data_IF_964479231201
#
_entry.id   IF_964479231201
#
_cell.length_a   1.000
_cell.length_b   1.000
_cell.length_c   1.000
_cell.angle_alpha   90.00
_cell.angle_beta   90.00
_cell.angle_gamma   90.00
#
_symmetry.space_group_name_H-M   'P 1'
#
loop_
_entity.id
_entity.type
_entity.pdbx_description
1 polymer ?
#
# COMPACT_ATOMS: atom_id res chain seq x y z
N UNK A 1 -24.94 11.04 3.08
CA UNK A 1 -24.25 12.83 2.12
C UNK A 1 -23.13 12.01 1.39
N UNK A 2 -22.77 12.72 0.05
CA UNK A 2 -22.21 12.16 -0.84
C UNK A 2 -20.41 12.74 -0.21
N UNK A 3 -19.41 12.29 -0.52
CA UNK A 3 -18.13 12.62 0.19
C UNK A 3 -16.98 13.23 -0.71
N UNK A 4 -17.07 14.61 0.26
CA UNK A 4 -15.92 15.21 -0.63
C UNK A 4 -14.52 14.87 -1.37
N UNK A 5 -14.44 14.73 -2.49
CA UNK A 5 -13.24 14.05 -3.21
C UNK A 5 -12.20 14.81 -4.37
N UNK A 6 -11.17 14.85 -4.40
CA UNK A 6 -10.57 15.27 -5.37
C UNK A 6 -9.57 14.57 -6.02
N UNK A 7 -9.08 14.82 -7.14
CA UNK A 7 -8.74 14.03 -7.92
C UNK A 7 -7.05 14.82 -8.71
N UNK A 8 -5.84 14.70 -8.08
CA UNK A 8 -4.71 15.44 -8.70
C UNK A 8 -3.65 14.88 -9.85
N UNK A 9 -3.46 15.13 -10.71
CA UNK A 9 -2.75 14.98 -11.57
C UNK A 9 -1.72 16.06 -11.55
N UNK A 10 -0.09 15.02 -10.99
CA UNK A 10 0.84 15.71 -11.45
C UNK A 10 1.37 14.94 -12.54
N UNK A 11 3.19 15.24 -12.81
CA UNK A 11 3.86 14.35 -13.67
C UNK A 11 2.94 13.03 -14.31
N UNK A 12 2.06 12.81 -14.86
CA UNK A 12 1.72 11.41 -15.15
C UNK A 12 1.55 11.02 -16.54
N UNK A 13 0.71 10.13 -17.28
CA UNK A 13 0.28 9.46 -18.51
C UNK A 13 -1.02 9.48 -18.10
N UNK A 14 -1.96 9.86 -16.83
CA UNK A 14 -3.35 9.88 -17.17
C UNK A 14 -4.11 8.36 -16.83
N UNK A 15 -3.28 7.58 -17.24
CA UNK A 15 -3.78 5.91 -17.24
C UNK A 15 -4.18 5.52 -15.86
N UNK A 16 -3.86 5.86 -14.91
CA UNK A 16 -4.85 5.45 -13.48
C UNK A 16 -6.45 6.55 -13.57
N UNK A 17 -6.59 7.37 -13.54
CA UNK A 17 -7.82 8.02 -14.42
C UNK A 17 -8.29 7.32 -15.59
N UNK A 18 -8.00 7.38 -16.42
CA UNK A 18 -8.47 6.21 -17.64
C UNK A 18 -8.93 5.08 -16.81
N UNK A 19 -8.36 4.16 -16.18
CA UNK A 19 -8.70 3.29 -15.31
C UNK A 19 -9.88 2.82 -14.58
N UNK A 20 -9.94 4.45 -14.09
CA UNK A 20 -10.76 4.71 -13.20
C UNK A 20 -12.77 4.61 -14.02
N UNK A 21 -12.12 5.28 -15.74
CA UNK A 21 -13.33 5.39 -16.18
C UNK A 21 -13.44 4.22 -16.91
N UNK A 22 -13.05 3.72 -17.22
CA UNK A 22 -12.81 1.82 -17.70
C UNK A 22 -14.11 1.04 -16.74
N UNK A 23 -14.36 1.68 -15.79
CA UNK A 23 -15.98 0.79 -15.37
C UNK A 23 -16.82 1.21 -16.35
N UNK A 24 -17.04 2.30 -16.62
CA UNK A 24 -17.84 2.08 -17.47
C UNK A 24 -19.59 2.50 -16.77
N UNK A 25 -20.59 1.34 -16.69
CA UNK A 25 -21.77 1.81 -16.20
C UNK A 25 -21.61 1.17 -14.70
N UNK A 26 -20.81 0.68 -14.27
CA UNK A 26 -19.96 0.30 -13.39
C UNK A 26 -19.78 1.32 -12.03
N UNK A 27 -19.20 2.65 -12.78
CA UNK A 27 -19.17 4.19 -12.28
C UNK A 27 -20.75 4.84 -11.34
N UNK A 28 -21.67 3.68 -12.27
CA UNK A 28 -23.22 4.51 -11.89
C UNK A 28 -23.22 4.35 -10.22
N UNK A 29 -22.77 3.29 -9.69
CA UNK A 29 -23.58 3.27 -8.20
C UNK A 29 -22.29 4.26 -7.34
N UNK A 30 -21.68 4.10 -7.77
CA UNK A 30 -20.73 4.87 -7.09
C UNK A 30 -20.26 6.14 -6.94
N UNK A 31 -20.84 7.01 -7.91
CA UNK A 31 -20.41 8.84 -8.85
C UNK A 31 -21.38 9.34 -7.33
N UNK A 32 -22.72 9.08 -6.85
CA UNK A 32 -23.54 9.71 -6.28
C UNK A 32 -23.05 9.64 -4.97
N UNK A 33 -22.38 9.12 -4.52
CA UNK A 33 -21.67 8.82 -3.22
C UNK A 33 -20.74 9.89 -3.25
N UNK A 34 -19.75 10.41 -4.02
CA UNK A 34 -18.94 11.02 -4.20
C UNK A 34 -19.55 12.87 -4.76
N UNK A 35 -18.72 13.30 -4.02
CA UNK A 35 -19.09 14.91 -4.70
C UNK A 35 -17.53 14.88 -4.87
N UNK A 36 -17.40 15.31 -6.04
CA UNK A 36 -15.76 15.28 -6.44
C UNK A 36 -15.73 17.29 -7.14
N UNK A 37 -14.87 17.60 -5.78
CA UNK A 37 -14.56 18.70 -5.90
C UNK A 37 -13.41 19.43 -6.42
N UNK A 38 -13.15 18.49 -7.28
CA UNK A 38 -11.51 19.33 -7.61
C UNK A 38 -11.10 17.84 -8.09
N UNK A 39 -11.02 17.72 -9.76
CA UNK A 39 -11.28 17.09 -11.31
C UNK A 39 -10.63 17.61 -12.36
N UNK A 40 -9.64 17.91 -12.83
CA UNK A 40 -9.62 19.05 -13.97
C UNK A 40 -10.32 18.61 -14.99
N UNK A 41 -9.87 17.28 -15.15
CA UNK A 41 -10.76 16.53 -16.55
C UNK A 41 -11.52 16.56 -16.28
N UNK A 42 -12.97 16.56 -15.37
CA UNK A 42 -14.39 16.37 -15.11
C UNK A 42 -14.89 17.37 -14.82
N UNK A 43 -14.60 18.07 -13.55
CA UNK A 43 -14.98 19.46 -13.04
C UNK A 43 -14.45 20.64 -13.44
N UNK A 44 -14.76 21.58 -13.85
CA UNK A 44 -14.25 23.17 -13.96
C UNK A 44 -13.72 24.11 -12.64
N UNK A 45 -13.66 23.50 -11.87
CA UNK A 45 -12.81 23.90 -11.06
C UNK A 45 -11.49 24.38 -10.80
N UNK A 46 -10.73 25.49 -10.80
CA UNK A 46 -9.00 25.36 -11.33
C UNK A 46 -8.43 25.68 -10.16
N UNK A 47 -7.36 25.93 -10.56
CA UNK A 47 -6.26 25.18 -9.44
C UNK A 47 -6.25 26.54 -8.40
N UNK A 48 -6.47 27.42 -8.58
CA UNK A 48 -6.62 28.38 -7.34
C UNK A 48 -8.08 28.58 -6.25
N UNK A 49 -8.94 27.88 -7.32
CA UNK A 49 -9.94 27.51 -6.41
C UNK A 49 -9.83 26.92 -5.28
N UNK A 50 -9.20 25.54 -5.53
CA UNK A 50 -8.53 24.15 -4.57
C UNK A 50 -7.62 24.73 -3.71
N UNK A 51 -6.57 25.89 -4.46
CA UNK A 51 -5.50 27.02 -3.13
C UNK A 51 -6.70 27.53 -2.04
N UNK A 52 -7.92 28.11 -2.47
CA UNK A 52 -9.05 28.63 -1.78
C UNK A 52 -9.79 28.16 -0.76
N UNK A 53 -9.65 26.79 -1.08
CA UNK A 53 -10.66 25.53 -0.25
C UNK A 53 -10.08 26.17 1.22
N UNK A 54 -10.87 25.34 2.51
CA UNK A 54 -10.17 25.14 3.95
C UNK A 54 -9.41 24.32 3.55
N UNK A 55 -8.50 24.11 4.85
CA UNK A 55 -7.70 22.86 5.01
C UNK A 55 -8.53 22.07 5.86
N UNK A 56 -8.00 20.54 5.00
CA UNK A 56 -8.76 19.34 5.44
C UNK A 56 -10.31 19.72 5.00
N UNK A 57 -10.92 20.52 4.39
CA UNK A 57 -12.43 20.55 3.42
C UNK A 57 -12.91 18.95 2.89
N UNK A 58 -11.38 18.79 1.84
CA UNK A 58 -11.81 17.74 1.20
C UNK A 58 -11.73 16.46 1.99
N UNK A 59 -12.42 15.10 2.22
CA UNK A 59 -12.41 13.89 2.89
C UNK A 59 -11.00 13.08 2.14
N UNK A 60 -11.19 13.05 0.73
CA UNK A 60 -10.22 12.03 0.38
C UNK A 60 -9.91 12.63 -1.07
N UNK A 61 -8.08 12.69 -1.04
CA UNK A 61 -7.74 13.21 -2.62
C UNK A 61 -7.27 12.26 -3.00
N UNK A 62 -7.30 12.14 -4.53
CA UNK A 62 -5.67 10.84 -4.97
C UNK A 62 -4.83 11.96 -5.74
N UNK A 63 -4.17 11.16 -5.92
CA UNK A 63 -2.98 11.67 -6.44
C UNK A 63 -2.11 10.60 -7.53
N UNK A 64 -2.20 11.18 -8.54
CA UNK A 64 -1.76 10.31 -10.01
C UNK A 64 -0.39 10.91 -10.09
N UNK A 65 0.82 10.32 -10.42
CA UNK A 65 2.18 10.89 -11.60
C UNK A 65 2.99 11.04 -10.21
N UNK A 66 4.12 11.84 -10.67
CA UNK A 66 5.30 11.52 -9.54
C UNK A 66 5.55 12.98 -9.89
N UNK A 67 6.47 13.18 -8.60
CA UNK A 67 6.78 15.02 -8.60
C UNK A 67 8.33 14.79 -9.38
N UNK A 68 8.18 15.67 -10.65
CA UNK A 68 9.39 15.65 -11.82
C UNK A 68 9.63 17.45 -11.51
N UNK A 69 8.63 18.01 -11.50
CA UNK A 69 8.52 19.39 -11.32
C UNK A 69 8.45 20.48 -10.28
N UNK A 70 8.66 21.78 -9.70
CA UNK A 70 8.29 22.54 -8.37
C UNK A 70 6.71 22.31 -8.60
N UNK A 71 6.15 22.33 -9.40
CA UNK A 71 4.94 22.75 -9.33
C UNK A 71 4.09 21.52 -8.92
N UNK A 72 4.80 20.00 -9.11
CA UNK A 72 4.36 18.66 -8.96
C UNK A 72 4.21 18.45 -7.10
N UNK A 73 5.81 19.16 -6.78
CA UNK A 73 6.14 19.03 -5.54
C UNK A 73 5.08 20.22 -4.68
N UNK A 74 5.11 21.09 -4.99
CA UNK A 74 3.76 22.07 -4.88
C UNK A 74 2.34 21.27 -4.69
N UNK A 75 2.64 20.69 -6.12
CA UNK A 75 0.63 19.99 -5.83
C UNK A 75 0.58 19.15 -5.09
N UNK A 76 1.24 18.35 -4.52
CA UNK A 76 1.41 16.99 -3.72
C UNK A 76 1.52 17.78 -2.33
N UNK A 77 1.98 18.82 -1.90
CA UNK A 77 1.94 19.97 -0.57
C UNK A 77 0.15 19.97 -0.25
N UNK A 78 -0.42 20.82 -1.61
CA UNK A 78 -1.10 21.17 -1.49
C UNK A 78 -2.52 20.38 -1.24
N UNK A 79 -2.40 19.38 -1.91
CA UNK A 79 -3.57 18.11 -1.55
C UNK A 79 -3.08 17.39 -0.31
N UNK A 80 -1.95 17.57 0.79
CA UNK A 80 -2.08 17.06 1.71
C UNK A 80 -2.84 18.25 2.75
N UNK A 81 -2.44 19.23 2.43
CA UNK A 81 -3.25 20.27 3.48
C UNK A 81 -4.40 20.42 3.05
N UNK A 82 -5.22 20.16 1.58
CA UNK A 82 -6.78 20.22 1.73
C UNK A 82 -7.71 18.91 1.99
N UNK A 83 -6.68 17.95 2.10
CA UNK A 83 -7.41 16.59 2.12
C UNK A 83 -6.97 15.99 3.59
N UNK A 84 -8.10 15.35 4.53
CA UNK A 84 -8.03 14.79 5.54
C UNK A 84 -7.49 13.02 5.17
N UNK A 85 -7.27 12.43 4.22
CA UNK A 85 -6.91 11.38 3.38
C UNK A 85 -6.39 11.54 2.03
N UNK A 86 -5.23 10.69 1.71
CA UNK A 86 -3.97 10.68 0.89
C UNK A 86 -4.13 9.36 0.32
N UNK A 87 -4.64 9.09 -1.10
CA UNK A 87 -4.39 7.85 -1.87
C UNK A 87 -3.82 8.16 -3.47
N UNK A 88 -2.50 7.95 -2.79
CA UNK A 88 -1.47 7.39 -4.28
C UNK A 88 -2.01 6.24 -4.62
N UNK A 89 -2.11 6.77 -6.06
CA UNK A 89 -3.20 5.70 -7.21
C UNK A 89 -1.79 5.53 -8.48
N UNK A 90 -2.01 4.48 -8.27
CA UNK A 90 -0.75 3.98 -9.55
C UNK A 90 0.47 3.74 -8.63
N UNK A 91 1.31 3.00 -10.03
CA UNK A 91 3.32 2.96 -9.68
C UNK A 91 3.72 4.27 -9.54
N UNK A 92 3.39 5.39 -10.68
CA UNK A 92 4.12 6.91 -10.46
C UNK A 92 4.14 7.08 -9.10
N UNK A 93 2.60 7.41 -8.50
CA UNK A 93 3.07 7.80 -7.24
C UNK A 93 3.15 6.91 -6.05
N UNK A 94 2.98 5.20 -6.24
CA UNK A 94 3.19 4.36 -5.18
C UNK A 94 5.00 4.13 -5.21
N UNK A 95 5.73 4.43 -6.56
CA UNK A 95 6.96 3.84 -6.26
C UNK A 95 7.85 5.05 -7.12
N UNK A 96 7.52 5.60 -8.15
CA UNK A 96 7.83 6.19 -9.64
C UNK A 96 7.81 6.13 -10.59
N UNK A 97 7.49 4.54 -10.88
CA UNK A 97 7.34 4.03 -12.36
C UNK A 97 8.66 4.17 -13.02
N UNK A 98 8.28 4.18 -14.49
CA UNK A 98 8.73 4.33 -15.52
C UNK A 98 9.68 5.67 -15.72
N UNK A 99 8.49 6.48 -15.28
CA UNK A 99 9.31 8.27 -15.37
C UNK A 99 10.74 7.99 -13.88
N UNK A 100 10.38 7.49 -13.26
CA UNK A 100 12.08 7.12 -12.55
C UNK A 100 12.76 6.94 -12.69
N UNK A 101 13.11 6.33 -13.84
CA UNK A 101 13.97 5.89 -14.48
C UNK A 101 14.90 6.95 -14.99
N UNK A 102 14.68 7.93 -15.10
CA UNK A 102 14.79 9.63 -15.45
C UNK A 102 16.41 9.88 -14.40
N UNK A 103 16.13 9.01 -13.37
CA UNK A 103 17.12 9.67 -12.22
C UNK A 103 18.19 8.68 -12.34
N UNK A 104 18.30 7.91 -13.21
CA UNK A 104 19.95 7.47 -14.27
C UNK A 104 20.72 8.20 -14.64
N UNK A 105 20.15 9.61 -15.18
CA UNK A 105 20.86 10.74 -15.69
C UNK A 105 21.18 11.79 -14.83
N UNK A 106 21.86 12.79 -15.17
CA UNK A 106 21.45 13.77 -14.43
C UNK A 106 20.35 15.17 -15.56
N UNK A 107 19.84 15.73 -14.37
CA UNK A 107 18.42 16.57 -14.59
C UNK A 107 19.26 17.66 -15.86
N UNK A 108 20.41 18.53 -15.74
CA UNK A 108 21.14 18.65 -17.32
C UNK A 108 21.05 18.18 -18.44
N UNK A 109 21.59 16.68 -18.49
CA UNK A 109 21.53 15.44 -19.50
C UNK A 109 20.08 15.15 -19.54
N UNK A 110 19.48 15.43 -19.18
CA UNK A 110 17.93 14.99 -19.62
C UNK A 110 17.36 16.32 -20.37
N UNK A 111 17.41 17.29 -19.75
CA UNK A 111 17.09 18.82 -20.01
C UNK A 111 18.02 19.01 -21.53
N UNK A 112 19.35 18.81 -21.66
CA UNK A 112 20.07 19.13 -22.78
C UNK A 112 19.30 18.17 -24.08
N UNK A 113 19.13 16.41 -23.79
CA UNK A 113 18.55 15.82 -24.81
C UNK A 113 17.38 15.86 -24.99
N UNK A 114 16.21 16.40 -24.33
CA UNK A 114 14.74 16.78 -24.54
C UNK A 114 15.02 18.03 -25.50
N UNK A 115 15.72 19.24 -25.29
CA UNK A 115 15.23 20.39 -25.48
C UNK A 115 16.38 21.09 -26.96
N UNK A 116 17.84 20.19 -26.97
CA UNK A 116 18.71 20.68 -27.73
C UNK A 116 19.32 20.00 -28.31
N UNK A 117 19.32 18.44 -28.04
CA UNK A 117 20.27 17.60 -28.78
C UNK A 117 19.50 16.70 -29.94
N UNK A 118 17.64 16.73 -29.37
CA UNK A 118 16.74 15.78 -30.07
C UNK A 118 17.12 16.22 -31.87
N UNK A 119 17.13 15.07 -32.23
CA UNK A 119 17.73 15.58 -33.86
C UNK A 119 16.57 16.10 -34.78
N UNK A 120 15.10 16.40 -34.11
CA UNK A 120 14.11 16.66 -34.78
C UNK A 120 14.09 18.19 -34.36
N UNK A 121 14.94 18.57 -33.57
CA UNK A 121 15.02 19.83 -33.34
C UNK A 121 16.13 21.05 -34.37
N UNK A 122 14.88 21.82 -34.77
CA UNK A 122 15.40 22.97 -35.77
C UNK A 122 15.88 24.24 -35.94
N UNK A 123 15.80 24.34 -34.44
CA UNK A 123 15.69 26.06 -33.80
C UNK A 123 17.62 26.24 -34.13
N UNK A 124 17.91 27.64 -34.68
CA UNK A 124 19.51 27.52 -34.52
C UNK A 124 19.91 27.94 -33.15
N UNK A 125 19.32 28.21 -32.08
CA UNK A 125 19.74 28.21 -30.78
C UNK A 125 18.61 27.53 -29.99
N UNK A 126 19.04 26.25 -29.71
CA UNK A 126 17.91 25.45 -28.97
C UNK A 126 18.05 25.79 -27.69
N UNK A 127 17.04 25.96 -26.82
CA UNK A 127 17.35 26.49 -25.36
C UNK A 127 15.74 25.74 -24.45
N UNK A 128 16.28 25.01 -23.15
CA UNK A 128 15.37 24.97 -22.02
C UNK A 128 13.80 26.09 -22.04
N UNK A 129 13.16 25.68 -22.48
CA UNK A 129 11.69 26.87 -21.95
C UNK A 129 11.56 26.93 -20.67
N UNK A 130 11.58 28.26 -20.23
CA UNK A 130 11.91 28.85 -19.03
C UNK A 130 10.48 29.86 -18.77
N UNK A 131 10.06 30.33 -19.61
CA UNK A 131 8.52 31.04 -19.47
C UNK A 131 7.46 30.55 -19.29
N UNK A 132 6.29 30.49 -18.36
CA UNK A 132 5.24 30.21 -17.84
C UNK A 132 5.16 28.78 -17.16
N UNK A 133 6.38 28.04 -17.84
CA UNK A 133 6.51 26.46 -17.60
C UNK A 133 7.22 26.00 -15.92
N UNK A 134 6.80 25.19 -15.13
CA UNK A 134 7.48 24.86 -13.87
C UNK A 134 8.71 24.70 -13.76
N UNK A 135 9.68 24.92 -12.91
CA UNK A 135 11.47 24.39 -13.48
C UNK A 135 11.02 22.54 -12.83
N UNK A 136 12.23 21.85 -13.07
CA UNK A 136 12.38 20.80 -12.73
C UNK A 136 12.87 20.35 -11.45
N UNK A 137 12.33 19.58 -10.40
CA UNK A 137 12.83 18.91 -9.87
C UNK A 137 14.63 18.37 -9.85
N UNK A 138 15.79 18.20 -8.52
CA UNK A 138 17.24 17.62 -9.26
C UNK A 138 16.36 15.84 -9.56
N UNK A 139 15.83 15.00 -9.25
CA UNK A 139 15.22 13.90 -9.35
C UNK A 139 14.24 13.35 -8.39
N UNK A 140 13.45 12.29 -8.77
CA UNK A 140 12.10 12.38 -8.04
C UNK A 140 12.00 11.55 -7.69
N UNK A 141 11.49 11.73 -6.34
CA UNK A 141 11.57 10.92 -5.05
C UNK A 141 10.03 10.44 -5.08
N UNK A 142 9.71 9.42 -4.54
CA UNK A 142 8.40 8.71 -4.06
C UNK A 142 7.54 9.85 -3.35
N UNK A 143 5.97 10.00 -3.78
CA UNK A 143 4.99 10.98 -3.09
C UNK A 143 5.08 10.59 -1.77
N UNK A 144 5.54 9.65 -0.98
CA UNK A 144 5.47 9.34 0.08
C UNK A 144 6.80 9.66 0.76
N UNK A 145 7.77 10.26 0.04
CA UNK A 145 9.00 11.37 0.81
C UNK A 145 8.58 12.64 0.42
N UNK A 146 7.69 13.13 0.23
CA UNK A 146 7.08 14.30 0.13
C UNK A 146 5.99 14.86 1.25
N UNK A 147 5.55 14.21 1.18
CA UNK A 147 4.02 14.12 1.85
C UNK A 147 3.83 13.01 2.58
N UNK A 148 2.76 12.80 3.63
CA UNK A 148 2.24 11.75 4.51
C UNK A 148 0.88 11.35 3.14
N UNK A 149 1.16 10.22 2.92
CA UNK A 149 0.00 9.26 2.18
C UNK A 149 -0.21 7.83 3.05
N UNK A 150 -1.98 8.20 3.27
CA UNK A 150 -2.44 7.23 3.79
C UNK A 150 -2.99 5.84 2.91
N UNK A 151 -2.92 6.06 1.82
CA UNK A 151 -3.35 4.84 0.96
C UNK A 151 -2.42 4.55 -0.30
N UNK A 152 -1.97 3.61 -0.71
CA UNK A 152 -1.46 3.08 -2.09
C UNK A 152 -2.07 2.00 -3.03
N UNK A 153 -2.61 2.49 -4.14
CA UNK A 153 -2.97 1.44 -4.93
C UNK A 153 -2.29 1.14 -6.19
N UNK A 154 -1.09 0.52 -6.35
CA UNK A 154 -0.42 -0.17 -6.91
C UNK A 154 -0.74 -1.12 -8.11
N UNK A 155 0.13 -0.63 -9.10
CA UNK A 155 -0.05 -1.08 -10.74
C UNK A 155 -0.26 -0.13 -11.60
N UNK A 156 0.48 0.01 -13.11
CA UNK A 156 0.48 0.86 -13.96
C UNK A 156 -0.32 0.13 -15.25
N UNK A 157 -1.45 1.05 -15.50
CA UNK A 157 -2.01 1.27 -14.27
C UNK A 157 -2.70 0.30 -13.17
N UNK A 158 -3.17 0.49 -11.98
CA UNK A 158 -4.26 -0.38 -11.31
C UNK A 158 -5.31 -0.92 -11.99
N UNK A 159 -5.96 -2.40 -12.00
CA UNK A 159 -7.17 -2.39 -12.65
C UNK A 159 -8.05 -1.91 -11.87
N UNK A 160 -9.20 -1.73 -13.13
CA UNK A 160 -10.66 -1.08 -12.51
C UNK A 160 -10.78 -1.87 -11.36
N UNK A 161 -11.36 -2.93 -11.50
CA UNK A 161 -12.06 -3.17 -10.56
C UNK A 161 -11.41 -2.71 -8.80
N UNK A 162 -9.57 -3.12 -9.00
CA UNK A 162 -9.28 -3.06 -8.19
C UNK A 162 -9.29 -0.96 -7.24
N UNK A 163 -9.40 -0.64 -8.00
CA UNK A 163 -9.67 0.83 -8.33
C UNK A 163 -11.04 1.05 -7.66
N UNK A 164 -12.04 0.13 -8.39
CA UNK A 164 -13.88 0.72 -7.48
C UNK A 164 -13.66 -0.63 -6.17
N UNK A 165 -13.04 -1.23 -6.07
CA UNK A 165 -12.99 -2.24 -4.75
C UNK A 165 -12.34 -1.02 -3.62
N UNK A 166 -11.21 -0.25 -3.97
CA UNK A 166 -10.49 0.81 -2.96
C UNK A 166 -11.47 1.88 -2.50
N UNK A 167 -12.29 2.32 -3.70
CA UNK A 167 -12.86 3.56 -3.62
C UNK A 167 -14.37 3.14 -2.29
N UNK A 168 -14.82 1.44 -2.94
CA UNK A 168 -15.94 0.94 -2.09
C UNK A 168 -15.70 0.86 -0.73
N UNK A 169 -14.21 0.50 -0.08
CA UNK A 169 -13.74 -0.09 1.01
C UNK A 169 -13.67 0.88 1.58
N UNK A 170 -13.45 2.68 0.91
CA UNK A 170 -12.97 4.15 1.59
C UNK A 170 -14.16 4.64 1.95
N UNK A 171 -15.53 4.06 1.40
CA UNK A 171 -16.63 5.14 1.27
C UNK A 171 -17.39 3.97 3.00
N UNK A 172 -17.10 2.64 2.84
CA UNK A 172 -17.58 2.03 4.09
C UNK A 172 -17.34 2.02 5.08
N UNK A 173 -15.88 2.68 5.17
CA UNK A 173 -15.30 3.01 6.06
C UNK A 173 -15.47 4.62 6.88
N UNK A 174 -15.92 5.26 5.75
CA UNK A 174 -16.29 7.10 6.83
C UNK A 174 -18.03 6.50 6.69
N UNK A 175 -18.74 5.64 5.89
CA UNK A 175 -20.39 4.87 6.42
C UNK A 175 -20.64 4.83 8.10
N UNK A 176 -21.75 4.64 8.05
CA UNK A 176 -22.54 4.70 9.63
C UNK A 176 -22.24 3.15 9.90
N UNK A 177 -22.33 2.29 9.40
CA UNK A 177 -22.17 0.83 9.62
C UNK A 177 -23.27 0.02 9.82
N UNK A 178 -23.73 -1.06 10.26
CA UNK A 178 -25.18 -1.87 10.33
C UNK A 178 -25.90 -0.89 11.04
N UNK A 179 -26.97 -0.62 10.55
CA UNK A 179 -28.38 0.04 11.36
C UNK A 179 -28.41 -0.46 13.02
N UNK A 180 -27.93 -2.09 13.58
CA UNK A 180 -28.50 -2.04 14.67
C UNK A 180 -27.16 -1.96 15.68
N UNK A 181 -26.01 -1.42 15.39
CA UNK A 181 -24.90 -0.99 15.77
C UNK A 181 -25.30 0.18 16.46
N UNK A 182 -24.95 -0.26 17.74
CA UNK A 182 -24.75 0.75 18.99
C UNK A 182 -23.69 1.01 19.46
N UNK A 183 -23.03 2.26 19.32
CA UNK A 183 -21.83 2.88 19.58
C UNK A 183 -22.15 3.09 21.13
N UNK A 184 -23.27 3.39 21.76
CA UNK A 184 -23.27 3.46 23.61
C UNK A 184 -23.13 2.35 24.00
N UNK A 185 -23.49 1.09 23.84
CA UNK A 185 -22.95 0.05 24.69
C UNK A 185 -22.41 -0.69 24.32
N UNK A 186 -21.87 -2.42 25.38
CA UNK A 186 -20.94 -2.88 24.63
C UNK A 186 -21.42 -4.30 24.61
N UNK A 187 -20.81 -5.48 23.69
CA UNK A 187 -21.12 -6.64 23.60
C UNK A 187 -21.97 -7.30 25.13
N UNK A 188 -20.52 -6.55 25.94
CA UNK A 188 -20.82 -7.58 27.24
C UNK A 188 -22.40 -7.23 28.02
N UNK A 189 -22.82 -6.33 27.79
CA UNK A 189 -24.32 -6.24 27.86
C UNK A 189 -25.38 -6.51 28.11
N UNK A 190 -25.60 -7.30 26.79
CA UNK A 190 -26.20 -8.62 26.41
C UNK A 190 -25.90 -9.38 26.19
N UNK A 191 -24.08 -10.10 27.30
CA UNK A 191 -24.00 -11.20 27.08
C UNK A 191 -24.45 -12.32 27.57
N UNK A 192 -24.95 -13.50 27.87
CA UNK A 192 -25.75 -14.41 28.43
C UNK A 192 -24.07 -14.98 29.51
N UNK A 193 -23.28 -15.08 28.80
CA UNK A 193 -22.00 -15.71 29.35
C UNK A 193 -21.37 -14.25 30.24
N UNK A 194 -21.38 -13.46 30.89
CA UNK A 194 -21.27 -12.27 31.34
C UNK A 194 -20.89 -12.61 32.90
N UNK A 195 -22.19 -12.95 33.03
CA UNK A 195 -22.80 -13.20 34.80
C UNK A 195 -21.76 -15.13 35.53
N UNK A 196 -21.76 -15.53 34.46
CA UNK A 196 -21.23 -17.21 34.36
C UNK A 196 -21.12 -17.46 33.36
N UNK A 197 -19.38 -17.97 33.49
CA UNK A 197 -19.13 -18.73 32.39
C UNK A 197 -18.46 -17.74 31.47
N UNK A 198 -17.98 -16.84 31.79
CA UNK A 198 -16.73 -15.63 30.98
C UNK A 198 -15.77 -16.13 30.38
N UNK A 199 -15.59 -15.82 29.20
CA UNK A 199 -14.16 -16.43 28.94
C UNK A 199 -12.68 -15.41 29.52
N UNK A 200 -12.87 -14.22 30.36
CA UNK A 200 -11.85 -13.21 30.70
C UNK A 200 -11.49 -14.44 31.66
N UNK A 201 -12.72 -14.48 32.52
CA UNK A 201 -12.59 -14.97 33.76
C UNK A 201 -11.61 -16.37 33.62
N UNK A 202 -11.64 -17.36 32.36
CA UNK A 202 -10.47 -18.42 32.23
C UNK A 202 -9.24 -17.88 31.72
N UNK A 203 -9.08 -16.57 31.43
CA UNK A 203 -7.68 -16.00 31.14
C UNK A 203 -7.76 -15.84 29.34
N UNK A 204 -9.13 -16.63 28.88
CA UNK A 204 -9.54 -15.98 27.57
C UNK A 204 -9.29 -14.61 27.00
N UNK A 205 -8.48 -14.44 25.58
CA UNK A 205 -8.81 -13.26 24.92
C UNK A 205 -10.13 -12.87 24.77
N UNK A 206 -11.12 -11.99 25.15
CA UNK A 206 -12.47 -11.56 24.43
C UNK A 206 -12.72 -10.21 24.45
N UNK A 207 -12.91 -9.63 23.09
CA UNK A 207 -12.63 -8.56 23.12
C UNK A 207 -14.16 -8.30 23.26
N UNK A 208 -15.23 -8.22 24.10
CA UNK A 208 -16.85 -8.20 23.87
C UNK A 208 -16.67 -6.93 24.82
N UNK A 209 -15.81 -6.29 26.05
CA UNK A 209 -16.03 -5.35 26.53
C UNK A 209 -15.19 -4.23 25.58
N UNK A 210 -15.25 -3.95 24.33
CA UNK A 210 -14.32 -2.80 23.74
C UNK A 210 -15.57 -2.97 22.45
N UNK A 211 -16.05 -3.82 22.10
CA UNK A 211 -17.22 -3.77 20.95
C UNK A 211 -18.55 -3.34 21.02
N UNK A 212 -18.85 -2.41 20.38
CA UNK A 212 -20.24 -1.83 20.16
C UNK A 212 -21.47 -2.78 20.40
N UNK A 213 -22.08 -2.58 20.81
CA UNK A 213 -23.47 -3.67 21.15
C UNK A 213 -24.34 -3.38 19.93
N UNK A 214 -25.44 -4.50 19.68
CA UNK A 214 -26.60 -4.52 18.76
C UNK A 214 -26.13 -5.83 17.86
N UNK A 215 -25.12 -6.81 18.10
CA UNK A 215 -24.77 -7.88 17.31
C UNK A 215 -25.99 -8.81 17.95
N UNK A 216 -26.99 -9.56 17.11
CA UNK A 216 -27.61 -10.37 17.35
C UNK A 216 -27.20 -11.97 16.93
N UNK A 217 -26.10 -12.14 16.95
CA UNK A 217 -25.37 -13.68 16.64
C UNK A 217 -24.46 -13.85 17.30
N UNK A 218 -23.69 -13.08 18.52
CA UNK A 218 -23.16 -12.94 19.39
C UNK A 218 -22.15 -14.95 19.21
N UNK A 219 -21.55 -14.30 18.86
CA UNK A 219 -20.02 -15.50 18.89
C UNK A 219 -19.85 -16.59 20.29
N UNK A 220 -19.65 -15.24 21.59
CA UNK A 220 -19.66 -16.22 22.80
C UNK A 220 -20.90 -16.96 23.12
N UNK A 221 -22.27 -16.95 22.62
CA UNK A 221 -23.58 -17.62 22.10
C UNK A 221 -23.08 -19.20 22.12
N UNK A 222 -22.51 -19.22 21.11
CA UNK A 222 -21.77 -20.71 20.20
C UNK A 222 -20.79 -21.46 20.61
N UNK A 223 -20.14 -20.52 22.17
CA UNK A 223 -18.58 -20.88 22.83
C UNK A 223 -17.14 -20.73 21.94
N UNK A 224 -17.72 -19.39 20.97
CA UNK A 224 -16.68 -19.11 20.23
C UNK A 224 -16.39 -17.28 20.91
N UNK A 225 -15.21 -17.46 21.33
CA UNK A 225 -14.75 -15.51 21.72
C UNK A 225 -15.13 -14.16 20.82
N UNK A 226 -15.87 -13.57 21.72
CA UNK A 226 -16.13 -12.13 21.06
C UNK A 226 -14.88 -11.49 20.12
N UNK A 227 -14.69 -11.04 18.92
CA UNK A 227 -13.53 -10.76 17.97
C UNK A 227 -13.59 -9.26 17.41
N UNK A 228 -14.69 -8.41 17.96
CA UNK A 228 -14.85 -7.08 17.97
C UNK A 228 -15.31 -6.64 16.50
N UNK A 229 -16.02 -8.08 15.83
CA UNK A 229 -16.72 -7.22 14.66
C UNK A 229 -17.57 -6.01 14.27
N UNK A 230 -18.43 -5.53 15.29
CA UNK A 230 -18.94 -4.78 15.44
C UNK A 230 -18.71 -3.51 15.57
N UNK A 231 -17.13 -3.08 15.39
CA UNK A 231 -16.29 -2.01 15.58
C UNK A 231 -16.41 -1.64 16.94
N UNK A 232 -15.62 -0.34 17.25
CA UNK A 232 -15.27 -0.07 18.44
C UNK A 232 -16.91 0.94 19.37
N UNK A 233 -16.83 0.44 20.53
CA UNK A 233 -17.72 1.11 21.37
C UNK A 233 -17.19 2.61 21.98
N UNK A 234 -18.24 3.35 22.46
CA UNK A 234 -17.74 4.87 22.95
C UNK A 234 -17.76 4.14 24.40
N UNK A 235 -18.65 3.32 25.18
CA UNK A 235 -18.60 2.81 26.18
C UNK A 235 -18.40 1.84 26.73
N UNK A 236 -16.53 1.86 27.24
CA UNK A 236 -16.57 0.14 27.32
C UNK A 236 -17.04 -0.38 28.40
N UNK A 237 -16.84 -1.79 28.75
CA UNK A 237 -17.60 -2.72 29.39
C UNK A 237 -17.42 -3.05 30.63
N UNK A 238 -17.69 -3.36 32.08
CA UNK A 238 -17.73 -3.56 33.03
C UNK A 238 -16.23 -4.43 33.36
N UNK A 239 -15.63 -5.34 32.36
CA UNK A 239 -14.38 -6.38 32.51
C UNK A 239 -13.25 -5.92 31.92
N UNK A 240 -13.09 -4.69 31.06
CA UNK A 240 -12.11 -3.91 30.24
C UNK A 240 -10.51 -3.93 30.94
N UNK A 241 -10.57 -3.70 32.65
CA UNK A 241 -9.30 -3.85 33.02
C UNK A 241 -9.04 -5.13 33.21
N UNK A 242 -9.85 -6.34 33.58
CA UNK A 242 -9.45 -7.49 33.46
C UNK A 242 -8.77 -7.63 31.84
N UNK A 243 -9.49 -7.75 30.59
CA UNK A 243 -8.69 -7.66 29.33
C UNK A 243 -7.67 -6.88 29.69
N UNK A 244 -7.40 -5.51 29.68
CA UNK A 244 -5.90 -5.61 29.50
C UNK A 244 -4.95 -5.96 30.52
N UNK A 245 -5.36 -6.05 31.92
CA UNK A 245 -4.52 -7.04 32.81
C UNK A 245 -4.04 -8.41 32.02
N UNK A 246 -5.10 -9.09 31.27
CA UNK A 246 -4.58 -10.11 30.19
C UNK A 246 -3.67 -9.82 29.11
N UNK A 247 -3.76 -8.69 28.34
CA UNK A 247 -2.85 -8.37 27.03
C UNK A 247 -1.78 -8.27 27.90
N UNK A 248 -1.25 -6.96 28.93
CA UNK A 248 -0.46 -7.07 29.38
C UNK A 248 0.43 -7.79 30.31
N UNK A 249 0.04 -9.13 30.82
CA UNK A 249 0.75 -10.14 31.34
C UNK A 249 1.01 -11.50 30.45
N UNK A 250 1.02 -11.09 28.63
CA UNK A 250 1.66 -12.12 27.84
C UNK A 250 3.10 -11.47 27.39
N UNK A 251 3.86 -12.20 27.82
CA UNK A 251 5.34 -11.62 27.72
C UNK A 251 6.18 -12.83 26.15
N UNK A 252 5.35 -13.49 25.87
CA UNK A 252 5.62 -14.25 24.49
C UNK A 252 4.38 -15.09 24.35
N UNK A 253 3.97 -14.72 22.37
CA UNK A 253 2.61 -15.14 22.31
C UNK A 253 2.76 -16.48 21.95
N UNK A 254 2.03 -17.25 21.88
CA UNK A 254 1.71 -18.57 21.44
C UNK A 254 1.06 -18.40 20.25
N UNK A 255 1.47 -19.31 19.31
CA UNK A 255 0.22 -19.45 17.69
C UNK A 255 -1.02 -19.37 17.78
N UNK A 256 -1.88 -19.66 18.92
CA UNK A 256 -3.36 -19.56 19.28
C UNK A 256 -2.90 -18.31 19.62
N UNK A 257 -2.69 -17.65 20.62
CA UNK A 257 -2.42 -16.36 20.87
C UNK A 257 -2.34 -14.83 19.80
N UNK A 258 -1.24 -14.88 19.08
CA UNK A 258 -0.61 -13.94 17.88
C UNK A 258 -1.92 -14.38 16.63
N UNK A 259 -2.90 -15.66 16.65
CA UNK A 259 -4.10 -15.65 16.05
C UNK A 259 -5.28 -15.13 16.16
N UNK A 260 -5.17 -15.11 17.61
CA UNK A 260 -6.51 -14.24 18.04
C UNK A 260 -6.60 -13.26 17.89
N UNK A 261 -5.15 -12.46 18.24
CA UNK A 261 -5.08 -10.98 18.31
C UNK A 261 -5.06 -10.38 17.18
N UNK A 262 -4.13 -11.32 15.98
CA UNK A 262 -4.45 -10.72 14.71
C UNK A 262 -6.11 -10.80 14.13
N UNK A 263 -6.68 -12.22 14.56
CA UNK A 263 -8.28 -12.04 14.05
C UNK A 263 -9.26 -10.61 14.47
N UNK A 264 -8.86 -10.67 16.35
CA UNK A 264 -9.31 -9.64 16.13
C UNK A 264 -9.20 -8.39 15.87
N UNK A 265 -7.57 -8.33 15.52
CA UNK A 265 -7.17 -6.80 14.94
C UNK A 265 -7.96 -6.44 13.43
N UNK A 266 -8.11 -7.58 13.04
CA UNK A 266 -8.76 -7.85 11.43
C UNK A 266 -10.50 -6.91 11.56
N UNK A 267 -11.58 -7.93 12.70
CA UNK A 267 -12.33 -7.76 12.91
C UNK A 267 -12.72 -6.48 13.16
N UNK A 268 -12.09 -5.97 14.03
CA UNK A 268 -12.51 -4.83 15.20
C UNK A 268 -12.42 -3.81 14.28
N UNK A 269 -11.14 -3.57 13.59
CA UNK A 269 -10.67 -2.47 12.65
C UNK A 269 -11.60 -2.44 11.18
N UNK A 270 -12.54 -3.13 11.27
CA UNK A 270 -12.78 -3.46 9.68
C UNK A 270 -11.95 -3.38 8.90
N UNK A 271 -10.96 -4.35 8.90
CA UNK A 271 -9.79 -4.32 7.83
C UNK A 271 -9.80 -5.83 6.88
N UNK A 272 -10.18 -5.62 5.64
CA UNK A 272 -10.74 -6.92 4.81
C UNK A 272 -8.75 -6.95 4.61
N UNK A 273 -8.16 -8.23 5.21
CA UNK A 273 -7.41 -8.64 4.20
C UNK A 273 -7.01 -8.31 3.09
N UNK A 274 -7.49 -7.27 2.29
CA UNK A 274 -7.72 -6.66 0.73
C UNK A 274 -5.82 -6.81 0.19
N UNK A 275 -5.76 -7.95 -0.10
CA UNK A 275 -4.34 -8.04 -0.76
C UNK A 275 -3.87 -6.99 -2.21
N UNK A 276 -4.97 -6.10 -2.39
CA UNK A 276 -5.07 -5.06 -4.22
C UNK A 276 -4.97 -4.14 -3.96
N UNK A 277 -4.39 -3.87 -2.41
CA UNK A 277 -4.06 -2.05 -2.31
C UNK A 277 -3.63 -2.02 -0.52
N UNK A 278 -2.83 -1.14 -0.57
CA UNK A 278 -2.25 -1.03 0.78
C UNK A 278 -2.81 0.47 1.57
N UNK A 279 -3.81 0.50 2.81
CA UNK A 279 -3.81 1.45 3.55
C UNK A 279 -3.68 1.68 4.81
N UNK A 280 -2.65 2.37 5.02
CA UNK A 280 -1.82 3.30 6.04
C UNK A 280 -2.85 3.30 7.49
N UNK A 281 -3.93 3.56 7.09
CA UNK A 281 -4.63 3.26 8.31
C UNK A 281 -5.42 2.12 8.93
N UNK A 282 -5.70 1.22 7.81
CA UNK A 282 -5.26 -0.44 8.44
C UNK A 282 -3.79 -0.66 9.11
N UNK A 283 -3.79 -0.45 10.59
CA UNK A 283 -2.67 -0.70 11.27
C UNK A 283 -2.41 -2.25 11.19
N UNK A 284 -2.60 -3.30 10.48
CA UNK A 284 -1.98 -4.60 10.49
C UNK A 284 -0.82 -4.82 9.33
N UNK A 285 -1.68 -4.03 8.00
CA UNK A 285 -0.65 -3.70 6.56
C UNK A 285 0.15 -2.60 7.05
N UNK A 286 -0.19 -1.36 7.81
CA UNK A 286 1.04 -0.67 8.28
C UNK A 286 1.97 -1.15 9.09
N UNK A 287 1.45 -2.52 10.23
CA UNK A 287 2.86 -3.20 10.73
C UNK A 287 3.22 -3.82 9.57
N UNK A 288 2.85 -4.65 8.61
CA UNK A 288 3.36 -5.13 8.16
C UNK A 288 4.23 -4.16 7.05
N UNK A 289 3.75 -3.88 6.45
CA UNK A 289 4.84 -3.09 5.32
C UNK A 289 6.15 -1.89 5.68
N UNK A 290 5.70 -1.10 6.72
CA UNK A 290 6.35 0.21 7.11
C UNK A 290 6.16 -0.59 8.72
N UNK A 291 6.58 -1.34 9.36
CA UNK A 291 6.28 -1.27 11.03
C UNK A 291 7.27 0.00 12.04
N UNK A 292 8.51 0.23 11.27
CA UNK A 292 9.03 1.25 11.73
C UNK A 292 8.25 2.49 11.37
N UNK A 293 7.29 3.12 11.16
CA UNK A 293 6.49 4.31 10.78
C UNK A 293 5.59 4.52 12.31
N UNK A 294 5.92 3.74 13.03
CA UNK A 294 4.74 3.60 14.30
C UNK A 294 5.91 4.20 15.70
N UNK A 295 5.39 5.21 16.05
CA UNK A 295 5.72 5.88 17.26
C UNK A 295 5.54 4.88 18.33
N UNK A 296 6.49 4.76 19.22
CA UNK A 296 6.27 3.75 20.40
C UNK A 296 6.01 4.26 22.06
N UNK A 297 5.66 4.49 23.24
CA UNK A 297 4.75 4.84 23.90
C UNK A 297 5.37 3.86 25.13
N UNK A 298 5.69 4.20 26.86
CA UNK A 298 5.98 3.91 27.29
C UNK A 298 4.30 3.81 28.56
N UNK A 299 3.97 2.52 28.95
CA UNK A 299 2.60 2.53 29.82
C UNK A 299 3.24 2.02 31.21
N UNK A 300 3.43 2.69 32.15
CA UNK A 300 3.36 2.66 33.79
C UNK A 300 2.39 1.60 34.62
N UNK A 301 2.32 0.30 34.68
CA UNK A 301 1.83 -0.56 35.34
C UNK A 301 2.29 -1.02 36.56
N UNK A 302 2.24 -0.03 37.42
CA UNK A 302 2.77 -0.47 39.23
C UNK A 302 4.42 -0.15 39.00
N UNK A 303 5.04 -1.45 39.06
CA UNK A 303 6.18 -0.77 39.32
C UNK A 303 6.87 -1.75 37.94
N UNK A 304 6.30 -2.13 36.54
CA UNK A 304 6.56 -2.56 35.80
C UNK A 304 6.51 -1.37 34.71
N UNK A 305 7.23 -0.92 33.17
CA UNK A 305 7.23 -0.57 32.17
C UNK A 305 6.91 -1.35 30.77
N UNK A 306 5.76 -1.05 29.97
CA UNK A 306 5.90 -2.18 28.83
C UNK A 306 5.58 -0.82 27.91
N UNK A 307 5.74 -1.26 26.86
CA UNK A 307 5.69 -0.67 25.90
C UNK A 307 4.53 -1.16 24.97
N UNK A 308 4.08 0.16 24.32
CA UNK A 308 2.61 0.28 22.80
C UNK A 308 3.33 0.75 21.99
N UNK A 309 2.51 0.32 20.87
CA UNK A 309 1.95 1.38 19.65
C UNK A 309 1.31 3.19 19.93
N UNK A 310 1.94 3.71 19.56
CA UNK A 310 1.08 5.11 19.86
C UNK A 310 -0.12 5.61 18.60
N UNK A 311 -1.39 4.79 18.77
CA UNK A 311 -2.26 4.67 17.96
C UNK A 311 -3.38 5.03 18.21
N UNK A 312 -4.07 6.23 17.74
CA UNK A 312 -6.08 6.50 18.72
C UNK A 312 -6.91 6.01 16.72
N UNK A 313 -6.94 4.90 17.00
CA UNK A 313 -8.20 4.81 15.71
C UNK A 313 -9.66 4.91 16.65
N UNK A 314 -9.69 4.82 17.73
CA UNK A 314 -11.18 4.99 17.81
C UNK A 314 -11.62 6.10 18.80
N UNK A 315 -10.34 7.26 19.37
CA UNK A 315 -10.51 8.21 19.96
C UNK A 315 -10.90 7.89 21.50
N UNK A 316 -10.73 7.06 22.05
CA UNK A 316 -11.53 6.30 23.10
C UNK A 316 -9.80 5.87 23.78
N UNK A 317 -9.06 6.22 24.90
CA UNK A 317 -8.07 6.20 25.20
C UNK A 317 -7.65 4.44 25.65
N UNK A 318 -8.45 4.13 26.25
CA UNK A 318 -8.20 2.63 27.12
C UNK A 318 -8.78 1.55 25.91
N UNK A 319 -9.28 1.67 25.28
CA UNK A 319 -9.37 1.05 23.30
C UNK A 319 -8.15 1.01 23.02
N UNK A 320 -8.00 2.51 22.50
CA UNK A 320 -6.82 2.70 21.83
C UNK A 320 -5.12 1.91 22.37
N UNK A 321 -4.88 1.88 23.76
CA UNK A 321 -4.24 0.99 24.32
C UNK A 321 -4.01 -0.26 23.90
N UNK A 322 -5.06 -0.63 23.93
CA UNK A 322 -5.03 -1.98 23.55
C UNK A 322 -5.16 -2.61 22.70
N UNK A 323 -5.37 -2.03 21.77
CA UNK A 323 -4.86 -1.81 20.30
C UNK A 323 -3.24 -1.52 19.68
N UNK A 324 -2.83 -0.60 20.53
CA UNK A 324 -1.52 -0.34 20.65
C UNK A 324 -0.59 -1.39 21.10
N UNK A 325 -0.80 -2.05 22.25
CA UNK A 325 -0.09 -2.83 23.03
C UNK A 325 -0.40 -4.37 22.23
N UNK A 326 -1.29 -4.69 21.27
CA UNK A 326 -1.67 -5.87 20.80
C UNK A 326 -0.84 -5.57 19.46
N UNK A 327 -0.59 -4.52 18.71
CA UNK A 327 -0.01 -4.38 17.64
C UNK A 327 1.51 -4.41 17.58
N UNK A 328 2.16 -3.58 18.81
CA UNK A 328 3.38 -3.98 19.27
C UNK A 328 3.84 -5.26 19.98
N UNK A 329 2.94 -6.35 20.29
CA UNK A 329 3.39 -7.71 20.20
C UNK A 329 3.08 -8.28 19.04
N UNK A 330 2.53 -7.88 18.06
CA UNK A 330 2.61 -8.42 16.58
C UNK A 330 3.90 -7.69 16.26
N UNK A 331 4.34 -7.18 16.57
CA UNK A 331 5.21 -6.35 15.35
C UNK A 331 6.42 -7.11 14.96
N UNK A 332 6.74 -7.44 15.69
CA UNK A 332 8.30 -8.83 15.48
C UNK A 332 7.69 -10.42 15.44
N UNK A 333 6.89 -10.46 15.84
CA UNK A 333 6.29 -11.99 16.25
C UNK A 333 6.73 -12.64 15.15
N UNK A 334 7.16 -13.60 15.05
CA UNK A 334 7.36 -14.60 13.91
C UNK A 334 6.01 -15.99 13.63
N UNK A 335 4.95 -15.20 14.58
CA UNK A 335 3.35 -15.87 13.98
C UNK A 335 2.74 -14.84 13.56
N UNK A 336 3.30 -13.96 13.61
CA UNK A 336 2.36 -12.78 12.85
C UNK A 336 2.38 -12.85 11.77
N UNK A 337 1.03 -13.45 10.36
CA UNK A 337 1.34 -13.95 9.17
C UNK A 337 0.53 -12.88 8.27
N UNK A 338 0.90 -11.87 7.89
CA UNK A 338 0.48 -11.12 7.30
C UNK A 338 1.03 -11.71 5.86
N UNK A 339 0.15 -12.41 4.83
CA UNK A 339 0.02 -12.72 3.55
C UNK A 339 -0.30 -11.77 2.43
N UNK A 340 0.77 -11.25 1.92
CA UNK A 340 0.56 -10.41 0.80
C UNK A 340 1.05 -11.67 -0.39
N UNK A 341 0.33 -11.88 -1.19
CA UNK A 341 0.83 -13.00 -2.72
C UNK A 341 1.15 -12.71 -4.17
N UNK A 342 2.61 -13.37 -4.39
CA UNK A 342 2.20 -12.62 -5.55
C UNK A 342 2.04 -13.05 -6.43
N UNK A 343 2.57 -12.41 -7.79
CA UNK A 343 2.21 -12.73 -8.96
C UNK A 343 2.06 -14.59 -9.24
N UNK A 344 2.65 -14.88 -9.48
CA UNK A 344 2.63 -16.23 -9.60
C UNK A 344 1.64 -17.49 -8.69
N UNK A 345 1.18 -16.31 -7.08
CA UNK A 345 -0.09 -16.99 -7.18
C UNK A 345 -1.17 -17.41 -7.67
N UNK A 346 -1.56 -16.25 -8.87
CA UNK A 346 -2.48 -16.40 -9.64
C UNK A 346 -1.87 -16.29 -11.27
N UNK A 347 -0.41 -17.04 -11.49
CA UNK A 347 -0.30 -17.62 -12.45
C UNK A 347 -0.65 -19.05 -13.32
N UNK A 348 -1.47 -18.86 -14.09
CA UNK A 348 -1.84 -20.18 -14.93
C UNK A 348 -0.75 -20.96 -14.84
N UNK A 349 0.43 -20.78 -15.00
CA UNK A 349 1.38 -21.63 -15.73
C UNK A 349 2.00 -22.60 -15.00
N UNK A 350 2.51 -23.55 -15.32
CA UNK A 350 2.62 -24.87 -14.95
C UNK A 350 4.29 -24.36 -14.18
N UNK A 351 4.78 -24.94 -13.08
CA UNK A 351 6.23 -24.60 -12.60
C UNK A 351 6.45 -26.10 -11.91
N UNK A 352 7.48 -26.79 -12.44
CA UNK A 352 7.97 -27.98 -12.06
C UNK A 352 9.14 -27.44 -11.34
N UNK A 353 10.51 -26.86 -11.32
CA UNK A 353 11.72 -27.08 -10.78
C UNK A 353 12.29 -25.67 -10.83
N UNK A 354 11.70 -24.89 -11.76
CA UNK A 354 12.17 -23.23 -11.18
C UNK A 354 13.53 -22.94 -12.04
N UNK A 355 14.15 -23.82 -12.03
CA UNK A 355 15.33 -23.76 -12.67
C UNK A 355 15.72 -23.27 -14.31
N UNK A 356 16.10 -22.30 -14.55
CA UNK A 356 16.01 -21.93 -16.04
C UNK A 356 17.05 -22.87 -16.58
N UNK A 357 16.62 -23.50 -17.56
CA UNK A 357 17.77 -24.17 -18.89
C UNK A 357 18.79 -23.07 -19.47
N UNK A 358 18.02 -22.19 -19.85
CA UNK A 358 19.08 -21.03 -20.49
C UNK A 358 18.62 -19.73 -20.01
N UNK A 359 18.86 -18.77 -20.19
CA UNK A 359 18.57 -17.36 -20.22
C UNK A 359 18.15 -16.98 -21.41
N UNK A 360 17.29 -15.92 -21.30
CA UNK A 360 16.54 -15.36 -22.62
C UNK A 360 16.55 -13.68 -22.67
N UNK A 361 16.97 -13.31 -23.91
CA UNK A 361 15.82 -11.79 -23.98
C UNK A 361 14.69 -12.12 -24.61
N UNK A 362 13.84 -10.82 -24.24
CA UNK A 362 12.29 -10.82 -24.77
C UNK A 362 12.13 -10.95 -26.55
N UNK A 363 12.99 -11.28 -26.90
CA UNK A 363 12.82 -11.67 -28.39
C UNK A 363 13.42 -13.03 -29.26
N UNK A 364 14.11 -13.56 -28.04
CA UNK A 364 14.67 -14.66 -28.45
C UNK A 364 13.91 -15.87 -28.14
N UNK A 365 13.43 -15.98 -29.61
CA UNK A 365 12.62 -17.15 -29.60
C UNK A 365 10.91 -17.13 -29.01
N UNK A 366 10.07 -17.63 -29.24
CA UNK A 366 8.35 -17.49 -28.88
C UNK A 366 7.89 -18.72 -27.73
N UNK A 367 8.17 -18.09 -26.78
CA UNK A 367 7.79 -18.53 -25.30
C UNK A 367 6.15 -19.15 -25.79
N UNK A 368 6.44 -20.71 -25.07
CA UNK A 368 5.00 -21.90 -25.25
C UNK A 368 3.73 -21.01 -23.82
N UNK A 369 3.00 -21.25 -23.90
CA UNK A 369 1.55 -20.59 -23.07
C UNK A 369 1.66 -21.28 -21.57
N UNK A 370 2.01 -22.53 -21.47
CA UNK A 370 1.51 -23.47 -20.55
C UNK A 370 3.05 -23.61 -19.54
N UNK A 371 4.03 -23.42 -19.98
CA UNK A 371 5.24 -23.53 -18.87
C UNK A 371 5.79 -22.50 -18.05
N UNK A 372 6.19 -21.86 -16.82
CA UNK A 372 6.65 -21.26 -16.56
C UNK A 372 7.55 -20.15 -17.37
N UNK A 373 7.79 -18.94 -17.60
CA UNK A 373 8.54 -18.28 -18.07
C UNK A 373 9.93 -18.33 -17.65
N UNK A 374 10.67 -18.17 -16.33
CA UNK A 374 11.93 -18.23 -15.97
C UNK A 374 12.08 -19.43 -16.03
N UNK A 375 11.41 -20.67 -16.21
CA UNK A 375 12.00 -21.92 -16.84
C UNK A 375 12.77 -22.18 -18.48
N UNK A 376 11.66 -20.96 -18.94
CA UNK A 376 11.67 -21.09 -20.17
C UNK A 376 12.88 -20.30 -20.36
N UNK A 377 13.58 -19.69 -19.68
CA UNK A 377 14.62 -18.46 -19.71
C UNK A 377 14.48 -16.91 -19.74
N UNK A 378 12.98 -16.82 -19.59
CA UNK A 378 12.82 -15.37 -19.93
C UNK A 378 12.96 -14.81 -18.45
N UNK A 379 13.19 -13.80 -18.22
CA UNK A 379 13.17 -12.99 -17.44
C UNK A 379 11.75 -12.21 -17.40
N UNK A 380 10.96 -12.93 -15.83
CA UNK A 380 9.71 -12.52 -14.91
C UNK A 380 10.05 -12.43 -14.14
N UNK A 381 9.49 -11.01 -13.30
CA UNK A 381 9.25 -10.45 -12.08
C UNK A 381 8.47 -10.94 -11.26
N UNK A 382 7.63 -11.58 -11.66
CA UNK A 382 6.28 -12.26 -11.16
C UNK A 382 6.86 -12.84 -9.59
N UNK A 383 7.61 -13.48 -9.25
CA UNK A 383 7.70 -13.72 -7.91
C UNK A 383 8.60 -12.76 -6.75
N UNK A 384 8.59 -11.50 -7.13
CA UNK A 384 9.03 -10.68 -6.51
C UNK A 384 7.99 -9.26 -6.50
N UNK A 385 7.08 -9.53 -7.42
CA UNK A 385 6.00 -8.57 -7.53
C UNK A 385 4.54 -8.81 -7.16
N UNK A 386 4.12 -7.74 -6.74
CA UNK A 386 2.42 -7.76 -5.67
C UNK A 386 1.91 -8.58 -6.31
N UNK A 387 0.64 -9.47 -5.74
CA UNK A 387 -0.56 -10.05 -7.30
C UNK A 387 -1.74 -8.34 -6.81
N UNK A 388 -2.23 -9.05 -8.03
CA UNK A 388 -4.04 -8.43 -8.11
C UNK A 388 -4.02 -7.73 -9.39
N UNK A 389 -2.89 -7.64 -10.05
CA UNK A 389 -3.76 -7.81 -11.89
C UNK A 389 -4.04 -9.28 -12.24
N UNK A 390 -4.55 -10.44 -11.58
CA UNK A 390 -5.20 -11.26 -11.96
C UNK A 390 -3.78 -12.02 -13.17
N UNK A 391 -2.47 -11.73 -12.96
CA UNK A 391 -1.09 -12.03 -13.82
C UNK A 391 -1.56 -12.06 -15.67
N UNK A 392 -2.20 -10.70 -15.53
CA UNK A 392 -2.61 -10.57 -16.96
C UNK A 392 -1.47 -10.65 -18.23
N UNK A 393 -0.57 -10.26 -17.83
CA UNK A 393 1.05 -10.31 -18.48
C UNK A 393 1.19 -11.80 -19.06
N UNK A 394 1.49 -12.72 -17.86
CA UNK A 394 1.75 -14.05 -18.38
C UNK A 394 0.66 -14.76 -18.66
N UNK A 395 -1.03 -14.69 -17.98
CA UNK A 395 -1.79 -15.01 -18.34
C UNK A 395 -2.62 -15.02 -19.92
N UNK A 396 -2.58 -13.70 -20.60
CA UNK A 396 -3.17 -12.98 -21.48
C UNK A 396 -2.56 -12.74 -22.28
N UNK A 397 -1.14 -12.36 -22.11
CA UNK A 397 -0.90 -11.93 -22.98
C UNK A 397 0.60 -12.89 -23.69
N UNK A 398 0.82 -13.55 -23.41
CA UNK A 398 1.95 -14.88 -22.88
C UNK A 398 3.61 -13.87 -23.15
N UNK A 399 3.82 -12.78 -22.08
CA UNK A 399 4.41 -12.02 -21.48
C UNK A 399 4.72 -12.16 -20.25
N UNK A 400 6.11 -12.08 -19.98
CA UNK A 400 6.90 -12.17 -18.17
C UNK A 400 5.89 -11.02 -17.84
N UNK A 401 5.78 -11.07 -16.57
CA UNK A 401 5.50 -9.93 -15.83
C UNK A 401 6.69 -9.01 -15.67
N UNK A 402 6.25 -7.67 -15.58
CA UNK A 402 7.34 -6.68 -15.71
C UNK A 402 7.76 -6.12 -14.63
N UNK A 403 6.83 -6.75 -13.12
CA UNK A 403 7.15 -5.77 -11.81
C UNK A 403 6.11 -4.38 -11.89
N UNK A 404 5.24 -4.29 -12.58
CA UNK A 404 4.03 -2.84 -12.39
C UNK A 404 3.89 -2.44 -10.90
N UNK A 405 3.31 -3.84 -10.30
CA UNK A 405 2.42 -3.49 -9.30
C UNK A 405 3.68 -3.61 -7.89
N UNK A 406 5.09 -3.70 -8.19
CA UNK A 406 5.61 -3.29 -7.31
C UNK A 406 6.04 -4.44 -6.03
N UNK A 407 7.19 -4.65 -5.03
CA UNK A 407 6.97 -5.32 -4.09
C UNK A 407 6.13 -5.90 -3.29
N UNK A 408 5.77 -7.09 -2.90
CA UNK A 408 5.01 -7.64 -1.98
C UNK A 408 5.76 -7.21 -0.58
N UNK A 409 4.69 -7.41 0.55
CA UNK A 409 5.00 -7.73 1.97
C UNK A 409 6.36 -8.04 2.41
N UNK A 410 7.22 -7.49 2.94
CA UNK A 410 8.71 -7.30 3.09
C UNK A 410 9.55 -7.83 2.24
N UNK A 411 9.38 -7.41 0.96
CA UNK A 411 10.14 -6.90 0.36
C UNK A 411 10.58 -5.28 -0.14
N UNK A 412 11.31 -5.10 0.50
CA UNK A 412 12.33 -3.72 0.64
C UNK A 412 12.79 -2.57 -0.55
N UNK A 413 13.21 -3.45 -1.44
CA UNK A 413 13.52 -2.97 -2.98
C UNK A 413 13.13 -4.95 -4.13
N UNK A 414 12.41 -4.11 -4.98
CA UNK A 414 12.07 -5.63 -5.71
C UNK A 414 13.03 -5.79 -6.45
N UNK A 415 13.84 -4.71 -7.50
CA UNK A 415 14.85 -4.91 -8.09
C UNK A 415 16.19 -5.82 -7.51
N UNK A 416 16.12 -5.30 -5.90
CA UNK A 416 17.50 -6.15 -5.06
C UNK A 416 17.11 -7.53 -4.90
N UNK A 417 15.56 -7.74 -4.86
CA UNK A 417 15.33 -8.60 -4.29
C UNK A 417 15.40 -10.16 -5.62
N UNK A 418 15.34 -9.59 -6.77
CA UNK A 418 15.18 -10.35 -7.73
C UNK A 418 16.24 -10.32 -8.24
N UNK A 419 17.51 -9.28 -8.25
CA UNK A 419 18.75 -10.35 -8.57
C UNK A 419 19.22 -11.49 -7.24
N UNK A 420 19.00 -10.95 -6.32
CA UNK A 420 19.08 -11.98 -5.13
C UNK A 420 17.95 -13.49 -6.08
N UNK A 421 17.19 -13.38 -6.00
CA UNK A 421 16.52 -14.72 -6.62
C UNK A 421 16.87 -15.07 -8.06
N UNK A 422 17.30 -14.29 -9.22
CA UNK A 422 18.26 -14.85 -10.29
C UNK A 422 19.57 -15.04 -9.97
N UNK A 423 20.29 -14.64 -9.12
CA UNK A 423 21.45 -15.54 -8.13
C UNK A 423 21.33 -16.83 -7.48
N UNK A 424 19.98 -17.10 -7.37
CA UNK A 424 19.67 -18.50 -6.79
C UNK A 424 19.52 -19.48 -8.13
N UNK A 425 18.67 -18.86 -8.77
CA UNK A 425 18.28 -19.66 -9.75
C UNK A 425 19.23 -19.60 -10.92
N UNK A 426 20.49 -19.13 -10.69
CA UNK A 426 21.64 -19.14 -11.68
C UNK A 426 22.77 -19.99 -11.15
N UNK A 427 22.95 -19.96 -9.81
CA UNK A 427 23.77 -20.88 -9.07
C UNK A 427 25.11 -21.63 -9.41
N UNK A 428 24.74 -22.48 -10.51
CA UNK A 428 25.50 -23.41 -11.57
C UNK A 428 25.94 -22.69 -12.50
N UNK A 429 25.80 -21.57 -12.39
CA UNK A 429 26.27 -20.69 -13.36
C UNK A 429 27.34 -19.72 -13.52
N UNK A 430 28.29 -19.40 -14.65
CA UNK A 430 29.14 -18.18 -14.06
C UNK A 430 28.71 -16.73 -14.37
N UNK A 431 28.34 -16.02 -12.98
CA UNK A 431 28.26 -14.57 -13.17
C UNK A 431 28.50 -13.76 -14.58
N UNK A 432 29.44 -14.10 -15.49
CA UNK A 432 29.91 -13.21 -16.09
C UNK A 432 28.97 -13.13 -17.50
N UNK A 433 28.69 -14.93 -17.58
CA UNK A 433 27.70 -15.30 -18.23
C UNK A 433 26.40 -14.98 -18.82
N UNK A 434 25.79 -14.87 -17.58
CA UNK A 434 24.31 -14.45 -16.94
C UNK A 434 24.39 -12.76 -17.12
N UNK A 435 25.22 -12.02 -16.67
CA UNK A 435 25.67 -10.34 -17.18
C UNK A 435 25.74 -9.85 -18.48
N UNK A 436 26.16 -10.85 -19.43
CA UNK A 436 26.77 -10.64 -20.69
C UNK A 436 25.07 -10.65 -21.49
N UNK A 437 23.99 -11.25 -20.94
CA UNK A 437 22.63 -11.11 -21.23
C UNK A 437 21.34 -9.81 -20.40
N UNK A 438 22.14 -9.62 -19.47
CA UNK A 438 21.50 -8.54 -18.79
C UNK A 438 21.91 -7.67 -19.30
N UNK A 439 21.75 -6.37 -20.59
CA UNK A 439 22.57 -5.35 -20.74
C UNK A 439 21.67 -4.54 -19.84
N UNK A 440 20.90 -4.05 -18.89
CA UNK A 440 20.28 -2.69 -18.40
C UNK A 440 20.15 -3.00 -17.32
N UNK A 441 20.24 -4.04 -15.86
CA UNK A 441 19.86 -4.54 -14.68
C UNK A 441 19.01 -3.16 -14.42
N UNK A 442 19.22 -1.76 -13.81
CA UNK A 442 18.70 -1.34 -13.34
C UNK A 442 17.56 -0.71 -14.31
N UNK A 443 16.96 -0.72 -16.04
CA UNK A 443 15.78 -0.55 -16.69
C UNK A 443 15.20 -1.71 -16.36
N UNK A 444 15.67 -3.30 -16.24
CA UNK A 444 14.80 -4.17 -16.06
C UNK A 444 14.50 -4.70 -14.68
N UNK A 445 15.18 -4.47 -13.74
CA UNK A 445 14.75 -4.72 -12.63
C UNK A 445 14.12 -3.76 -11.37
N UNK A 446 14.48 -2.39 -11.86
CA UNK A 446 13.96 -1.44 -11.17
C UNK A 446 13.03 -0.39 -12.51
N UNK A 447 12.21 -1.16 -13.28
CA UNK A 447 11.50 -0.34 -14.40
C UNK A 447 10.52 0.39 -13.45
N UNK A 448 9.58 -0.06 -12.80
CA UNK A 448 8.74 0.73 -12.05
C UNK A 448 9.13 1.35 -10.47
N UNK A 449 10.27 0.80 -10.08
CA UNK A 449 10.41 1.04 -8.27
C UNK A 449 11.90 1.74 -8.55
N UNK A 450 12.93 2.15 -9.54
CA UNK A 450 13.89 3.16 -9.28
C UNK A 450 14.22 3.98 -8.46
N UNK A 451 12.98 5.08 -8.30
CA UNK A 451 12.70 6.49 -7.48
C UNK A 451 12.45 5.63 -6.12
N UNK A 452 11.75 5.20 -5.85
CA UNK A 452 11.74 4.16 -4.64
C UNK A 452 12.92 3.13 -3.78
N UNK A 453 13.35 2.59 -4.62
CA UNK A 453 14.78 1.59 -4.47
C UNK A 453 15.88 2.22 -3.79
N UNK A 454 16.59 1.26 -3.26
CA UNK A 454 17.77 1.58 -2.49
C UNK A 454 18.92 2.51 -3.76
N UNK A 455 18.92 2.37 -4.73
CA UNK A 455 19.28 3.05 -5.67
C UNK A 455 19.16 4.43 -5.90
N UNK A 456 17.93 4.80 -5.96
CA UNK A 456 17.05 6.07 -6.08
C UNK A 456 17.59 7.14 -7.37
N UNK A 457 19.06 7.64 -7.35
CA UNK A 457 19.61 7.96 -8.50
C UNK A 457 21.12 8.07 -8.69
N UNK A 458 21.39 8.24 -9.98
CA UNK A 458 22.51 8.32 -9.94
C UNK A 458 23.63 9.11 -9.32
N UNK A 459 24.70 8.71 -8.52
CA UNK A 459 25.67 9.00 -7.45
C UNK A 459 27.01 9.46 -8.30
N UNK A 460 27.41 10.57 -7.99
CA UNK A 460 28.51 10.92 -8.74
C UNK A 460 29.62 10.72 -7.32
N UNK A 461 30.68 9.13 -7.82
CA UNK A 461 31.57 8.96 -6.60
C UNK A 461 32.65 10.32 -6.60
N UNK A 462 32.50 11.00 -5.93
CA UNK A 462 33.65 11.56 -5.42
C UNK A 462 34.52 10.82 -4.78
N UNK A 463 35.72 9.96 -5.62
CA UNK A 463 36.89 9.49 -5.44
C UNK A 463 37.26 10.40 -4.98
N UNK A 464 37.79 11.01 -3.80
CA UNK A 464 38.76 11.49 -3.32
C UNK A 464 40.05 10.76 -3.44
N UNK A 465 40.53 10.93 -4.80
CA UNK A 465 42.11 10.39 -5.05
C UNK A 465 42.83 10.81 -4.09
N UNK A 466 42.92 10.05 -2.70
CA UNK A 466 44.05 9.97 -2.19
C UNK A 466 45.20 9.57 -2.57
#
# INVERSE_FOLDING_TARGET
>A
MPVPVAFMQLSSCWGCHQSLLNAHLGLLPILPELDIVYWPAVVDVKHHELEAMKDGEIVVGFIEGVARTKQDTANAKLMRKKCKVIVAIGACACYGSVKGLANLYDKEELINRKFKETEAITDDDPKEPTEHVPGFEEFIVNIKDIIDVDMFIPGCPPTTDNIIAAISYLLTLVGEGPSNLDKNKCVCETCNLFEKGCFLDEGKLCFGPITAGGCELMCPNNGDYCFGCFKPTNKPGKKIEQLMELIQNIDTLSPEQAASLQHFLDLFLGVSNITNFYFRGDLLQRLAYEPESFSTKEIEIGDRTILSLDVAPTGVSMIDEIIGQALFMLRDDPNFKFSSKTVCSHCEREVADKVPTDLKRDYEGLPTMDKCFLEQGYICLGPVTQAGCGAICPNKANAPCLGCYGPPVGVKDQGAKFISALGSLCADRDPEEVMKIIKDPAGLFNRFTLADSLLKHKRHDKMEVE
#
